data_IF_700731913108
#
_entry.id   IF_700731913108
#
_cell.length_a   1.000
_cell.length_b   1.000
_cell.length_c   1.000
_cell.angle_alpha   90.00
_cell.angle_beta   90.00
_cell.angle_gamma   90.00
#
_symmetry.space_group_name_H-M   'P 1'
#
loop_
_entity.id
_entity.type
_entity.pdbx_description
1 polymer ?
#
# COMPACT_ATOMS: atom_id res chain seq x y z
N UNK A 1 -35.50 80.62 35.01
CA UNK A 1 -35.43 80.36 36.59
C UNK A 1 -34.99 79.16 37.19
N UNK A 2 -33.57 79.05 37.61
CA UNK A 2 -32.71 79.57 38.87
C UNK A 2 -32.92 78.32 39.66
N UNK A 3 -32.27 77.70 40.59
CA UNK A 3 -30.41 77.45 40.61
C UNK A 3 -30.32 76.23 42.04
N UNK A 4 -29.63 75.57 41.54
CA UNK A 4 -28.59 75.19 42.74
C UNK A 4 -28.68 75.23 44.17
N UNK A 5 -28.13 74.32 44.68
CA UNK A 5 -26.77 72.82 44.72
C UNK A 5 -26.47 72.81 46.52
N UNK A 6 -25.69 71.68 46.33
CA UNK A 6 -24.83 71.26 46.96
C UNK A 6 -25.40 70.24 48.51
N UNK A 7 -24.87 69.58 49.24
CA UNK A 7 -23.47 69.17 49.00
C UNK A 7 -23.27 67.60 49.67
N UNK A 8 -22.08 66.98 49.15
CA UNK A 8 -21.69 65.91 49.59
C UNK A 8 -20.25 65.40 48.91
N UNK A 9 -19.18 65.39 49.07
CA UNK A 9 -18.12 65.03 49.51
C UNK A 9 -17.53 63.58 48.72
N UNK A 10 -16.54 63.96 48.01
CA UNK A 10 -15.41 62.77 48.00
C UNK A 10 -14.78 62.10 48.37
N UNK A 11 -14.70 60.80 47.80
CA UNK A 11 -13.50 60.28 47.62
C UNK A 11 -13.69 58.77 46.82
N UNK A 12 -12.79 58.59 46.06
CA UNK A 12 -11.77 58.00 45.31
C UNK A 12 -11.83 56.56 45.34
N UNK A 13 -10.98 56.03 43.82
CA UNK A 13 -10.85 54.82 44.03
C UNK A 13 -11.40 53.55 43.53
N UNK A 14 -11.52 53.55 42.01
CA UNK A 14 -11.53 52.32 41.80
C UNK A 14 -11.61 52.04 39.94
N UNK A 15 -10.32 53.01 39.35
CA UNK A 15 -10.06 52.57 37.95
C UNK A 15 -9.45 51.52 38.13
N UNK A 16 -9.95 50.17 38.19
CA UNK A 16 -9.26 49.26 37.59
C UNK A 16 -8.50 49.17 36.66
N UNK A 17 -7.47 49.34 36.53
CA UNK A 17 -6.39 48.78 35.56
C UNK A 17 -6.57 47.83 35.28
N UNK A 18 -6.95 48.14 33.41
CA UNK A 18 -7.35 46.90 32.53
C UNK A 18 -5.13 47.07 32.89
N UNK A 19 -4.35 45.80 32.47
CA UNK A 19 -3.18 45.92 32.33
C UNK A 19 -3.85 45.69 30.93
N UNK A 20 -2.72 46.30 30.24
CA UNK A 20 -2.19 45.84 28.49
C UNK A 20 -2.29 44.70 28.57
N UNK A 21 -3.36 43.85 27.70
CA UNK A 21 -2.92 42.68 27.35
C UNK A 21 -1.37 42.77 26.23
N UNK A 22 -0.15 41.91 26.67
CA UNK A 22 0.92 42.04 25.59
C UNK A 22 0.08 41.51 24.23
N UNK A 23 0.31 42.44 23.74
CA UNK A 23 -0.11 42.24 21.65
C UNK A 23 0.52 40.61 21.13
N UNK A 24 -0.29 39.79 20.95
CA UNK A 24 0.15 38.34 20.15
C UNK A 24 1.09 38.74 19.29
N UNK A 25 2.41 38.03 19.53
CA UNK A 25 3.65 38.44 18.67
C UNK A 25 2.79 38.22 17.37
N UNK A 26 3.56 39.41 16.86
CA UNK A 26 3.29 39.75 15.24
C UNK A 26 3.45 38.74 14.30
N UNK A 27 2.99 37.75 13.51
CA UNK A 27 4.10 36.57 12.52
C UNK A 27 4.27 37.38 11.54
N UNK A 28 5.81 37.41 11.35
CA UNK A 28 6.46 37.59 10.09
C UNK A 28 5.14 38.11 9.09
N UNK A 29 5.16 38.73 8.28
CA UNK A 29 4.60 39.04 7.18
C UNK A 29 5.07 37.65 5.74
N UNK A 30 6.22 37.10 5.77
CA UNK A 30 6.45 36.36 5.18
C UNK A 30 5.85 34.74 5.20
N UNK A 31 5.39 34.62 6.62
CA UNK A 31 4.72 33.72 6.96
C UNK A 31 3.25 33.75 6.65
N UNK A 32 2.69 34.53 6.99
CA UNK A 32 1.21 35.48 6.66
C UNK A 32 0.69 35.27 5.18
N UNK A 33 1.91 35.25 4.50
CA UNK A 33 1.98 35.28 2.89
C UNK A 33 1.74 33.61 2.21
N UNK A 34 2.36 32.64 3.19
CA UNK A 34 2.34 31.61 3.22
C UNK A 34 1.46 30.99 3.69
N UNK A 35 0.93 31.47 5.16
CA UNK A 35 -0.61 30.65 4.92
C UNK A 35 -1.37 30.92 4.40
N UNK A 36 -1.86 32.14 3.97
CA UNK A 36 -2.69 32.61 2.46
C UNK A 36 -2.79 32.11 1.50
N UNK A 37 -1.50 31.79 0.46
CA UNK A 37 -1.18 30.77 -0.33
C UNK A 37 -1.46 29.59 -0.24
N UNK A 38 -1.11 29.02 1.21
CA UNK A 38 -1.94 27.61 1.35
C UNK A 38 -3.60 27.60 1.32
N UNK A 39 -4.27 29.06 2.16
CA UNK A 39 -5.72 29.13 1.97
C UNK A 39 -6.65 28.74 0.78
N UNK A 40 -5.46 29.84 -0.32
CA UNK A 40 -5.80 30.12 -1.75
C UNK A 40 -6.06 28.58 -2.39
N UNK A 41 -5.14 27.30 -1.92
CA UNK A 41 -5.33 26.63 -2.76
C UNK A 41 -5.81 25.53 -2.13
N UNK A 42 -6.13 25.72 -0.64
CA UNK A 42 -7.59 24.50 -0.14
C UNK A 42 -8.56 23.88 -1.05
N UNK A 43 -9.44 24.68 -1.71
CA UNK A 43 -10.30 23.79 -2.31
C UNK A 43 -9.60 22.58 -3.11
N UNK A 44 -8.46 23.43 -3.80
CA UNK A 44 -7.88 22.83 -5.18
C UNK A 44 -7.33 21.50 -4.31
N UNK A 45 -6.60 21.38 -3.18
CA UNK A 45 -6.34 20.27 -2.56
C UNK A 45 -7.40 19.37 -1.95
N UNK A 46 -8.19 19.39 -1.54
CA UNK A 46 -9.61 18.87 -1.34
C UNK A 46 -10.07 18.34 -2.31
N UNK A 47 -10.43 18.52 -3.79
CA UNK A 47 -10.52 18.07 -4.93
C UNK A 47 -9.45 17.43 -5.59
N UNK A 48 -8.28 17.55 -5.23
CA UNK A 48 -7.31 16.34 -5.91
C UNK A 48 -6.78 15.34 -4.61
N UNK A 49 -7.01 15.65 -3.67
CA UNK A 49 -6.77 14.61 -2.58
C UNK A 49 -8.17 13.38 -2.28
N UNK A 50 -9.42 14.12 -2.79
CA UNK A 50 -10.73 13.34 -3.27
C UNK A 50 -10.46 12.16 -3.92
N UNK A 51 -9.43 11.86 -4.75
CA UNK A 51 -9.40 10.78 -5.27
C UNK A 51 -8.53 10.15 -4.76
N UNK A 52 -7.50 9.87 -3.53
CA UNK A 52 -6.78 9.57 -3.14
C UNK A 52 -7.78 9.16 -1.30
N UNK A 53 -7.90 10.22 -0.46
CA UNK A 53 -9.05 10.11 0.70
C UNK A 53 -10.49 10.47 0.64
N UNK A 54 -11.19 9.80 0.90
CA UNK A 54 -12.69 10.30 0.51
C UNK A 54 -13.02 11.19 1.64
N UNK A 55 -12.47 11.83 2.44
CA UNK A 55 -12.87 12.31 3.92
C UNK A 55 -12.03 13.80 3.59
N UNK A 56 -12.92 14.86 3.47
CA UNK A 56 -12.23 15.69 3.19
C UNK A 56 -11.61 16.94 4.66
N UNK A 57 -12.34 15.97 6.18
CA UNK A 57 -11.90 16.45 7.40
C UNK A 57 -10.18 16.11 6.79
N UNK A 58 -9.45 14.87 6.49
CA UNK A 58 -8.03 14.71 6.73
C UNK A 58 -7.23 15.58 6.28
N UNK A 59 -7.94 15.57 4.54
CA UNK A 59 -7.33 16.67 3.36
C UNK A 59 -6.96 18.15 4.36
N UNK A 60 -8.32 18.65 5.08
CA UNK A 60 -8.08 20.12 5.66
C UNK A 60 -6.74 20.25 6.86
N UNK A 61 -7.03 18.74 7.26
CA UNK A 61 -5.74 18.72 8.75
C UNK A 61 -4.48 18.59 8.04
N UNK A 62 -4.19 17.75 7.01
CA UNK A 62 -2.94 17.66 6.11
C UNK A 62 -2.50 19.97 6.17
N UNK A 63 -3.54 20.38 5.61
CA UNK A 63 -3.11 21.57 5.17
C UNK A 63 -2.62 22.51 6.43
N UNK A 64 -3.09 22.13 7.40
CA UNK A 64 -3.15 23.02 8.94
C UNK A 64 -1.74 22.28 9.30
N UNK A 65 -1.53 21.12 9.33
CA UNK A 65 -0.07 20.32 9.25
C UNK A 65 1.17 21.00 8.59
N UNK A 66 0.71 21.55 7.57
CA UNK A 66 1.92 22.07 6.03
C UNK A 66 1.62 23.59 6.95
N UNK A 67 0.79 24.36 7.40
CA UNK A 67 0.78 25.74 7.97
C UNK A 67 1.55 25.63 9.15
N UNK A 68 1.81 24.76 10.29
CA UNK A 68 2.36 24.39 11.09
C UNK A 68 3.85 24.14 11.12
N UNK A 69 4.16 23.30 10.25
CA UNK A 69 5.16 22.99 9.75
C UNK A 69 6.41 24.26 9.45
N UNK A 70 5.46 25.11 8.29
CA UNK A 70 6.09 26.28 7.61
C UNK A 70 6.72 27.27 8.39
N UNK A 71 5.57 27.73 10.00
CA UNK A 71 5.74 28.15 10.81
C UNK A 71 7.12 27.77 12.00
N UNK A 72 7.32 26.24 12.10
CA UNK A 72 8.57 26.31 13.53
C UNK A 72 9.79 25.97 11.62
N UNK A 73 9.65 25.94 10.45
CA UNK A 73 10.58 26.00 9.97
C UNK A 73 11.37 27.72 9.22
N UNK A 74 10.00 28.41 9.16
CA UNK A 74 10.66 29.89 9.76
C UNK A 74 11.47 30.10 11.09
N UNK A 75 11.05 29.91 12.55
CA UNK A 75 11.78 30.03 13.45
C UNK A 75 12.69 29.53 13.56
N UNK A 76 13.26 28.37 12.64
CA UNK A 76 14.52 27.76 12.51
C UNK A 76 15.42 28.13 11.39
N UNK A 77 15.16 28.85 10.22
CA UNK A 77 16.03 28.78 9.31
C UNK A 77 15.92 30.35 8.89
N UNK A 78 14.69 31.13 9.63
CA UNK A 78 14.30 32.53 9.52
C UNK A 78 13.60 32.93 8.31
N UNK A 79 13.04 31.92 7.34
CA UNK A 79 12.18 32.01 6.18
C UNK A 79 11.85 30.63 6.21
N UNK A 80 10.98 30.57 4.92
CA UNK A 80 9.88 29.58 4.97
C UNK A 80 9.44 29.86 3.39
N UNK A 81 8.79 29.24 2.88
CA UNK A 81 8.03 29.44 1.06
C UNK A 81 6.88 27.96 1.22
N UNK A 82 5.82 28.42 0.83
CA UNK A 82 4.30 27.70 0.91
C UNK A 82 4.52 26.72 -0.75
N UNK A 83 5.36 27.18 -1.48
CA UNK A 83 5.86 26.40 -2.88
C UNK A 83 6.79 26.07 -3.16
N UNK A 84 7.94 26.45 -2.44
CA UNK A 84 9.65 25.69 -2.22
C UNK A 84 10.15 25.32 -1.09
N UNK A 85 9.74 24.05 -0.69
CA UNK A 85 10.02 23.59 0.74
C UNK A 85 11.32 23.52 0.46
N UNK A 86 12.04 24.17 1.46
CA UNK A 86 13.44 23.56 1.62
C UNK A 86 13.56 22.35 2.13
N UNK A 87 14.30 21.24 2.14
CA UNK A 87 14.71 20.19 2.70
C UNK A 87 15.47 20.10 3.57
N UNK A 88 16.74 21.09 4.13
CA UNK A 88 17.25 22.40 5.26
C UNK A 88 16.65 22.08 6.45
N UNK A 89 16.61 21.52 7.14
CA UNK A 89 16.03 21.73 8.65
C UNK A 89 14.38 20.79 8.59
N UNK A 90 13.77 20.31 7.85
CA UNK A 90 12.50 19.39 7.94
C UNK A 90 12.51 18.74 8.82
N UNK A 91 13.28 17.86 9.37
CA UNK A 91 13.67 16.79 10.92
C UNK A 91 13.28 18.15 11.62
N UNK A 92 14.02 18.86 11.40
CA UNK A 92 14.33 19.92 12.85
C UNK A 92 13.49 20.64 13.34
N UNK A 93 12.20 21.31 12.01
CA UNK A 93 11.18 21.74 12.67
C UNK A 93 10.27 20.48 12.69
N UNK A 94 9.70 19.26 11.96
CA UNK A 94 8.64 18.44 12.45
C UNK A 94 8.82 18.19 13.90
N UNK A 95 10.37 17.81 14.42
CA UNK A 95 10.65 17.48 15.94
C UNK A 95 10.42 18.74 16.89
N UNK A 96 10.75 19.86 16.25
CA UNK A 96 9.86 20.76 17.29
C UNK A 96 8.83 20.78 17.09
N UNK A 97 7.80 20.68 16.28
CA UNK A 97 6.48 20.63 16.67
C UNK A 97 6.11 19.45 17.49
N UNK A 98 6.73 18.37 17.51
CA UNK A 98 6.30 16.95 18.20
C UNK A 98 6.73 17.26 19.67
N UNK A 99 8.01 17.68 19.78
CA UNK A 99 8.41 17.51 20.99
C UNK A 99 7.52 19.44 21.90
N UNK A 100 6.85 19.48 21.01
CA UNK A 100 5.85 20.52 21.74
C UNK A 100 4.28 19.95 22.32
N UNK A 101 4.43 18.38 21.90
CA UNK A 101 3.20 17.72 22.48
C UNK A 101 3.60 16.83 23.38
N UNK A 102 2.72 15.84 23.85
CA UNK A 102 2.60 14.93 24.70
C UNK A 102 4.04 13.94 24.39
N UNK A 103 4.55 13.69 25.15
CA UNK A 103 6.20 12.71 25.15
C UNK A 103 5.27 11.08 24.00
N UNK A 104 4.23 10.82 24.65
CA UNK A 104 3.51 9.34 24.05
C UNK A 104 2.39 9.87 22.41
N UNK A 105 2.69 11.02 22.08
CA UNK A 105 2.27 11.49 20.87
C UNK A 105 2.75 11.72 19.87
N UNK A 106 4.34 12.02 19.91
CA UNK A 106 5.41 12.33 19.52
C UNK A 106 5.72 11.90 18.03
N UNK A 107 5.90 10.59 17.90
CA UNK A 107 5.89 10.24 16.74
C UNK A 107 4.99 9.81 15.99
N UNK A 108 3.21 9.64 16.08
CA UNK A 108 2.35 10.07 15.80
C UNK A 108 2.12 11.29 15.25
N UNK A 109 2.83 12.20 16.16
CA UNK A 109 2.58 13.43 14.88
C UNK A 109 3.85 13.68 14.22
N UNK A 110 4.99 13.63 14.19
CA UNK A 110 6.06 13.32 13.58
C UNK A 110 5.63 12.69 11.80
N UNK A 111 4.96 11.07 12.40
CA UNK A 111 4.06 10.34 10.91
C UNK A 111 2.95 11.33 9.96
N UNK A 112 2.28 12.00 11.06
CA UNK A 112 1.62 12.91 10.30
C UNK A 112 1.88 14.41 9.50
N UNK A 113 3.00 15.06 9.99
CA UNK A 113 3.80 16.22 9.68
C UNK A 113 4.09 15.29 8.67
N UNK A 114 4.83 14.50 8.32
CA UNK A 114 5.79 13.68 7.21
C UNK A 114 4.48 13.47 5.90
N UNK A 115 3.54 12.86 6.45
CA UNK A 115 2.83 12.48 5.59
C UNK A 115 2.04 13.99 5.14
N UNK A 116 1.67 14.59 5.90
CA UNK A 116 0.73 15.67 5.06
C UNK A 116 1.68 16.86 4.49
N UNK A 117 2.91 16.63 4.71
CA UNK A 117 3.88 17.33 3.73
C UNK A 117 4.03 16.72 2.41
N UNK A 118 4.07 15.61 2.48
CA UNK A 118 4.36 14.38 1.00
C UNK A 118 3.71 14.90 0.66
N UNK A 119 2.23 14.86 0.87
CA UNK A 119 1.10 14.84 0.09
C UNK A 119 0.44 16.36 -0.56
N UNK A 120 1.41 17.15 0.22
CA UNK A 120 1.30 18.71 -0.12
C UNK A 120 2.16 18.78 -1.01
N UNK A 121 3.54 18.37 -1.07
CA UNK A 121 4.42 18.74 -2.07
C UNK A 121 3.90 18.00 -3.51
N UNK A 122 3.60 16.94 -3.42
CA UNK A 122 3.09 16.01 -4.51
C UNK A 122 1.37 17.05 -5.20
N UNK A 123 1.02 17.48 -4.72
CA UNK A 123 -0.13 18.38 -4.97
C UNK A 123 0.53 19.60 -5.86
N UNK A 124 1.54 20.13 -5.05
CA UNK A 124 2.22 21.15 -5.67
C UNK A 124 2.87 20.67 -7.35
N UNK A 125 3.92 19.83 -6.97
CA UNK A 125 4.11 19.18 -8.25
C UNK A 125 3.31 18.83 -9.55
N UNK A 126 2.26 17.83 -9.36
CA UNK A 126 0.76 17.53 -10.02
C UNK A 126 -0.12 19.13 -10.81
N UNK A 127 0.09 20.36 -9.70
CA UNK A 127 -0.44 21.14 -10.00
C UNK A 127 0.48 22.32 -10.60
N UNK A 128 1.75 21.94 -11.24
CA UNK A 128 2.42 22.62 -11.35
C UNK A 128 2.94 24.07 -10.51
N UNK A 129 2.32 23.81 -9.46
CA UNK A 129 2.63 24.92 -8.28
C UNK A 129 4.20 24.91 -7.21
N UNK A 130 4.77 23.72 -7.69
CA UNK A 130 6.10 23.54 -7.17
C UNK A 130 6.81 24.74 -7.61
N UNK A 131 7.87 25.75 -7.31
CA UNK A 131 8.26 26.94 -7.76
C UNK A 131 9.95 26.71 -7.25
N UNK A 132 10.33 25.47 -6.52
CA UNK A 132 11.40 25.04 -6.56
C UNK A 132 12.45 24.57 -7.64
N UNK A 133 13.54 24.01 -7.92
CA UNK A 133 13.80 22.85 -8.34
C UNK A 133 13.19 21.31 -8.39
N UNK A 134 13.56 21.28 -9.72
CA UNK A 134 13.37 19.23 -9.85
C UNK A 134 14.06 18.93 -8.86
N UNK A 135 15.85 19.25 -9.03
CA UNK A 135 16.53 18.67 -8.05
C UNK A 135 16.04 18.84 -6.29
N UNK A 136 15.62 19.42 -5.71
CA UNK A 136 15.20 20.52 -4.73
C UNK A 136 13.86 19.27 -4.22
N UNK A 137 12.84 18.99 -5.14
CA UNK A 137 11.77 18.53 -5.07
C UNK A 137 11.83 16.82 -4.85
N UNK A 138 13.18 16.23 -5.83
CA UNK A 138 13.64 14.88 -5.36
C UNK A 138 13.65 14.97 -4.23
N UNK A 139 14.89 15.67 -3.92
CA UNK A 139 15.55 15.82 -2.82
C UNK A 139 14.93 16.03 -1.06
N UNK A 140 13.59 16.56 -1.18
CA UNK A 140 12.96 16.66 -0.11
C UNK A 140 12.03 15.74 -0.21
N UNK A 141 11.45 15.28 -1.41
CA UNK A 141 10.29 14.00 -1.45
C UNK A 141 11.34 13.00 -0.90
N UNK A 142 12.50 12.84 -1.44
CA UNK A 142 13.23 11.54 -0.37
C UNK A 142 12.92 11.83 0.79
N UNK A 143 13.34 12.88 1.68
CA UNK A 143 13.76 13.19 2.76
C UNK A 143 12.34 12.92 4.02
N UNK A 144 11.10 13.25 3.15
CA UNK A 144 9.83 12.68 3.24
C UNK A 144 9.31 11.53 3.54
N UNK A 145 10.31 10.57 2.12
CA UNK A 145 9.57 9.27 2.21
C UNK A 145 10.29 8.72 3.35
N UNK A 146 11.80 8.98 3.26
CA UNK A 146 12.30 8.29 4.64
C UNK A 146 11.78 8.78 5.88
N UNK A 147 11.14 9.52 6.24
CA UNK A 147 10.55 9.89 7.19
C UNK A 147 9.47 8.68 7.69
N UNK A 148 8.76 8.24 7.37
CA UNK A 148 7.74 6.94 7.37
C UNK A 148 8.23 5.40 6.85
N UNK A 149 9.67 5.43 6.02
CA UNK A 149 10.72 4.52 5.75
C UNK A 149 11.63 4.34 6.73
N UNK A 150 11.89 5.25 7.18
CA UNK A 150 13.39 5.08 7.74
C UNK A 150 13.49 3.64 8.71
N UNK A 151 12.47 2.99 8.74
CA UNK A 151 12.93 2.01 9.30
C UNK A 151 13.25 0.34 7.99
N UNK A 152 13.49 0.92 6.83
CA UNK A 152 13.76 0.00 5.24
C UNK A 152 15.03 -0.02 5.35
N UNK A 153 15.71 -1.11 5.47
CA UNK A 153 17.14 -1.25 4.95
C UNK A 153 16.73 -0.99 3.41
N UNK A 154 18.20 -0.53 2.97
CA UNK A 154 17.87 -0.43 1.52
C UNK A 154 18.40 -1.65 0.77
N UNK A 155 17.33 -1.84 -0.03
CA UNK A 155 17.05 -3.04 -0.74
C UNK A 155 18.09 -3.09 -1.52
N UNK A 156 18.72 -4.33 -1.55
CA UNK A 156 19.81 -4.34 -2.51
C UNK A 156 19.68 -4.43 -4.13
N UNK A 157 20.54 -3.85 -4.86
CA UNK A 157 20.19 -3.81 -6.65
C UNK A 157 20.50 -5.11 -6.90
N UNK A 158 18.89 -5.39 -7.82
CA UNK A 158 19.13 -6.46 -8.31
C UNK A 158 19.73 -6.81 -9.47
N UNK A 159 20.15 -7.91 -9.71
CA UNK A 159 21.17 -8.26 -11.14
C UNK A 159 20.70 -9.47 -11.69
N UNK A 160 19.43 -8.94 -13.10
CA UNK A 160 19.60 -9.44 -13.94
C UNK A 160 20.15 -10.56 -14.47
N UNK A 161 19.99 -12.14 -14.55
CA UNK A 161 20.92 -13.05 -14.96
C UNK A 161 20.85 -12.81 -16.44
N UNK A 162 21.54 -12.99 -17.30
CA UNK A 162 21.73 -12.76 -18.72
C UNK A 162 21.54 -14.53 -19.02
N UNK A 163 20.06 -14.48 -19.38
CA UNK A 163 20.09 -15.76 -19.97
C UNK A 163 19.48 -15.93 -21.71
N UNK A 164 19.90 -17.25 -22.18
CA UNK A 164 19.92 -17.34 -23.42
C UNK A 164 17.74 -18.22 -23.28
N UNK A 165 17.24 -17.61 -24.75
CA UNK A 165 15.93 -17.93 -24.64
C UNK A 165 15.91 -19.47 -24.63
N UNK A 166 16.74 -20.32 -25.13
CA UNK A 166 16.54 -21.62 -24.95
C UNK A 166 16.36 -21.72 -22.96
N UNK A 167 17.18 -21.70 -22.37
CA UNK A 167 17.51 -21.55 -20.85
C UNK A 167 16.35 -20.66 -19.82
N UNK A 168 15.85 -19.85 -20.57
CA UNK A 168 14.42 -19.18 -20.24
C UNK A 168 13.41 -19.72 -20.38
N UNK A 169 12.92 -20.10 -21.77
CA UNK A 169 11.90 -21.20 -22.28
C UNK A 169 11.71 -22.32 -21.55
N UNK A 170 13.12 -23.19 -21.18
CA UNK A 170 12.53 -24.77 -20.67
C UNK A 170 12.82 -24.07 -18.85
N UNK A 171 13.46 -23.07 -18.33
CA UNK A 171 12.72 -22.82 -16.86
C UNK A 171 11.60 -22.43 -16.65
N UNK A 172 10.82 -21.13 -17.39
CA UNK A 172 9.41 -21.12 -17.80
C UNK A 172 8.48 -22.49 -17.82
N UNK A 173 8.81 -23.28 -18.77
CA UNK A 173 8.20 -24.32 -19.09
C UNK A 173 8.59 -25.19 -17.63
N UNK A 174 9.50 -25.67 -16.97
CA UNK A 174 9.75 -25.99 -15.53
C UNK A 174 8.66 -25.84 -14.50
N UNK A 175 8.37 -24.21 -14.44
CA UNK A 175 7.41 -23.38 -13.55
C UNK A 175 6.44 -23.61 -13.15
N UNK A 176 5.74 -24.20 -12.30
CA UNK A 176 4.37 -24.82 -11.99
C UNK A 176 3.23 -23.34 -12.52
N UNK A 177 3.60 -22.26 -11.93
CA UNK A 177 2.82 -21.13 -12.46
C UNK A 177 2.32 -21.14 -14.04
N UNK A 178 3.42 -21.20 -14.93
CA UNK A 178 3.39 -21.61 -16.27
C UNK A 178 2.46 -22.79 -16.78
N UNK A 179 2.54 -23.91 -16.50
CA UNK A 179 2.13 -25.25 -16.37
C UNK A 179 0.48 -25.32 -16.21
N UNK A 180 0.16 -24.47 -14.72
CA UNK A 180 -1.25 -23.90 -14.34
C UNK A 180 -1.98 -23.41 -14.98
N UNK A 181 -1.39 -22.23 -15.92
CA UNK A 181 -1.65 -20.73 -16.37
C UNK A 181 -1.91 -21.67 -17.61
N UNK A 182 -1.36 -22.81 -18.68
CA UNK A 182 -1.42 -23.36 -19.81
C UNK A 182 -2.60 -24.26 -19.44
N UNK A 183 -2.89 -24.64 -18.63
CA UNK A 183 -3.84 -26.19 -18.27
C UNK A 183 -5.38 -25.62 -17.91
N UNK A 184 -5.36 -24.13 -17.23
CA UNK A 184 -6.22 -23.57 -17.16
C UNK A 184 -7.08 -23.03 -18.42
N UNK A 185 -6.25 -22.30 -19.23
CA UNK A 185 -6.52 -22.07 -21.06
C UNK A 185 -6.75 -22.68 -21.54
N UNK A 186 -6.06 -23.77 -21.36
CA UNK A 186 -7.15 -25.19 -22.23
C UNK A 186 -8.31 -25.93 -21.24
N UNK A 187 -8.58 -25.28 -20.54
CA UNK A 187 -10.00 -25.60 -19.88
C UNK A 187 -10.54 -24.69 -20.09
N UNK A 188 -10.37 -23.12 -20.14
CA UNK A 188 -11.25 -22.00 -20.60
C UNK A 188 -11.60 -22.54 -22.05
N UNK A 189 -11.00 -23.31 -23.26
CA UNK A 189 -10.72 -22.94 -24.12
C UNK A 189 -11.75 -22.34 -24.74
N UNK A 190 -12.99 -22.48 -25.90
CA UNK A 190 -13.54 -21.16 -26.28
C UNK A 190 -14.39 -19.89 -25.22
N UNK A 191 -14.36 -20.47 -23.99
CA UNK A 191 -15.26 -19.61 -23.14
C UNK A 191 -15.81 -20.55 -21.74
N UNK A 192 -15.92 -19.76 -20.67
CA UNK A 192 -16.72 -20.29 -19.71
C UNK A 192 -17.28 -19.07 -18.89
N UNK A 193 -18.78 -20.11 -18.36
CA UNK A 193 -19.67 -18.88 -17.69
C UNK A 193 -19.29 -18.77 -16.82
N UNK A 194 -19.35 -16.83 -16.18
CA UNK A 194 -19.29 -16.55 -15.17
C UNK A 194 -20.64 -15.48 -14.51
N UNK A 195 -20.61 -15.59 -13.15
CA UNK A 195 -21.27 -14.64 -12.62
C UNK A 195 -21.28 -12.77 -12.88
N UNK A 196 -21.92 -12.43 -12.31
CA UNK A 196 -21.62 -10.82 -12.98
C UNK A 196 -20.63 -10.36 -12.32
N UNK A 197 -19.94 -11.22 -11.29
CA UNK A 197 -19.12 -10.33 -10.79
C UNK A 197 -17.76 -10.62 -11.26
N UNK A 198 -17.84 -11.08 -12.54
CA UNK A 198 -16.54 -11.87 -12.79
C UNK A 198 -15.79 -13.37 -12.33
N UNK A 199 -16.63 -13.93 -11.14
CA UNK A 199 -16.21 -14.66 -10.64
C UNK A 199 -16.87 -16.27 -11.25
N UNK A 200 -16.36 -17.51 -11.41
CA UNK A 200 -16.89 -18.46 -11.78
C UNK A 200 -18.03 -19.20 -11.64
N UNK A 201 -18.43 -19.72 -12.11
CA UNK A 201 -19.98 -20.31 -11.48
C UNK A 201 -19.54 -21.32 -10.93
N UNK A 202 -20.07 -22.12 -9.24
CA UNK A 202 -19.89 -22.97 -8.52
C UNK A 202 -19.42 -24.21 -9.20
N UNK A 203 -20.20 -25.16 -10.22
CA UNK A 203 -20.05 -26.09 -10.97
C UNK A 203 -18.47 -26.23 -11.73
N UNK A 204 -18.17 -25.38 -11.95
CA UNK A 204 -16.32 -24.71 -12.51
C UNK A 204 -15.64 -24.65 -12.33
N UNK A 205 -15.93 -24.22 -10.59
CA UNK A 205 -14.97 -24.18 -9.54
C UNK A 205 -13.73 -25.38 -9.71
N UNK A 206 -14.46 -26.70 -9.59
CA UNK A 206 -13.89 -28.23 -9.27
C UNK A 206 -12.99 -28.52 -10.79
N UNK A 207 -13.33 -28.55 -11.83
CA UNK A 207 -12.34 -28.75 -12.77
C UNK A 207 -11.38 -27.54 -13.05
N UNK A 208 -12.10 -25.80 -12.48
CA UNK A 208 -10.85 -24.87 -12.81
C UNK A 208 -9.75 -24.96 -11.66
N UNK A 209 -10.32 -25.60 -10.25
CA UNK A 209 -9.72 -25.73 -9.58
C UNK A 209 -8.50 -27.40 -9.78
N UNK A 210 -8.62 -27.48 -10.30
CA UNK A 210 -7.73 -29.39 -10.95
C UNK A 210 -7.24 -28.78 -12.07
N UNK A 211 -6.99 -27.71 -12.45
CA UNK A 211 -6.52 -27.16 -13.90
C UNK A 211 -5.20 -26.64 -12.76
N UNK A 212 -5.52 -25.95 -12.01
CA UNK A 212 -4.11 -25.30 -10.65
C UNK A 212 -3.42 -26.10 -9.98
N UNK A 213 -3.69 -27.60 -10.10
CA UNK A 213 -3.64 -28.84 -8.92
C UNK A 213 -4.25 -28.48 -7.79
N UNK A 214 -5.12 -28.00 -7.53
CA UNK A 214 -5.76 -27.90 -6.00
C UNK A 214 -7.04 -28.78 -6.46
N UNK A 215 -7.38 -29.34 -4.61
CA UNK A 215 -8.93 -30.71 -4.80
C UNK A 215 -9.84 -29.12 -4.08
N UNK A 216 -10.62 -28.60 -4.71
CA UNK A 216 -11.97 -27.86 -4.36
C UNK A 216 -13.21 -28.00 -4.93
N UNK A 217 -14.17 -27.88 -4.39
CA UNK A 217 -15.57 -27.67 -5.23
C UNK A 217 -16.78 -26.59 -4.96
N UNK A 218 -16.72 -26.19 -5.60
CA UNK A 218 -17.95 -25.59 -5.26
C UNK A 218 -19.13 -25.71 -4.64
N UNK A 219 -19.46 -25.13 -3.62
CA UNK A 219 -20.73 -25.80 -2.81
C UNK A 219 -21.55 -24.01 -2.28
N UNK A 220 -22.67 -24.25 -2.62
CA UNK A 220 -23.43 -23.29 -1.79
C UNK A 220 -23.26 -22.99 0.23
N UNK A 221 -23.32 -21.92 -0.11
CA UNK A 221 -23.69 -21.86 1.40
C UNK A 221 -21.79 -22.36 2.49
N UNK A 222 -21.19 -22.82 1.25
CA UNK A 222 -19.59 -23.32 2.15
C UNK A 222 -19.28 -22.07 3.40
N UNK A 223 -18.68 -22.07 4.52
CA UNK A 223 -18.45 -21.45 4.93
C UNK A 223 -16.79 -20.90 4.87
N UNK A 224 -16.80 -19.59 4.97
CA UNK A 224 -15.12 -18.79 4.26
C UNK A 224 -14.54 -18.98 5.60
N UNK A 225 -14.71 -19.55 6.99
CA UNK A 225 -13.60 -20.10 7.89
C UNK A 225 -12.69 -20.94 7.40
N UNK A 226 -12.06 -20.56 6.75
CA UNK A 226 -10.02 -21.18 6.70
C UNK A 226 -10.12 -21.29 8.87
N UNK A 227 -10.18 -22.55 9.02
CA UNK A 227 -9.65 -22.90 10.25
C UNK A 227 -8.72 -21.74 10.82
N UNK A 228 -9.15 -20.87 11.56
CA UNK A 228 -7.95 -19.63 12.06
C UNK A 228 -7.15 -20.76 13.60
N UNK A 229 -5.77 -21.04 13.73
CA UNK A 229 -5.18 -21.79 14.31
C UNK A 229 -5.65 -23.61 14.51
N UNK A 230 -5.32 -24.39 13.52
CA UNK A 230 -4.43 -25.07 14.36
C UNK A 230 -2.93 -25.77 14.45
N UNK A 231 -1.89 -24.72 15.29
CA UNK A 231 -0.55 -24.91 15.05
C UNK A 231 0.13 -26.10 15.86
N UNK A 232 -0.78 -27.01 16.01
CA UNK A 232 -0.26 -28.37 16.21
C UNK A 232 0.01 -29.52 15.06
N UNK A 233 -0.42 -29.43 13.79
CA UNK A 233 -0.76 -30.18 12.90
C UNK A 233 0.24 -29.82 11.59
N UNK A 234 1.40 -29.93 11.59
CA UNK A 234 2.18 -29.49 10.36
C UNK A 234 2.42 -30.84 9.48
N UNK A 235 2.35 -32.05 9.64
CA UNK A 235 2.34 -33.75 9.57
C UNK A 235 1.22 -34.14 8.64
N UNK A 236 0.34 -33.48 8.66
CA UNK A 236 -0.80 -34.67 7.81
C UNK A 236 -1.90 -33.79 7.19
N UNK A 237 -1.81 -32.76 6.01
CA UNK A 237 -3.08 -31.98 5.26
C UNK A 237 -3.51 -33.34 4.31
N UNK A 238 -4.76 -33.41 4.98
CA UNK A 238 -5.58 -34.45 4.07
C UNK A 238 -5.99 -33.91 3.54
N UNK A 239 -5.98 -35.01 2.21
CA UNK A 239 -6.58 -35.11 0.51
C UNK A 239 -8.38 -34.80 0.89
N UNK A 240 -8.25 -33.99 1.37
CA UNK A 240 -9.90 -33.58 1.45
C UNK A 240 -10.35 -32.81 0.58
N UNK A 241 -11.04 -32.31 0.04
CA UNK A 241 -11.78 -31.42 -0.90
C UNK A 241 -12.09 -30.63 0.05
N UNK A 242 -11.67 -29.72 -0.46
CA UNK A 242 -12.10 -28.00 0.26
C UNK A 242 -13.22 -27.72 -0.38
N UNK A 243 -14.23 -27.90 -0.15
CA UNK A 243 -15.42 -27.13 -0.25
C UNK A 243 -15.72 -25.97 0.03
N UNK A 244 -16.22 -24.58 -1.07
CA UNK A 244 -15.81 -23.42 -1.36
C UNK A 244 -17.08 -22.49 -2.06
N UNK A 245 -17.32 -21.37 -1.60
CA UNK A 245 -18.56 -20.39 -1.71
C UNK A 245 -18.29 -19.66 -2.97
N UNK A 246 -16.85 -19.47 -3.11
CA UNK A 246 -16.58 -18.45 -4.50
C UNK A 246 -15.40 -19.42 -4.86
N UNK A 247 -14.83 -19.04 -6.20
CA UNK A 247 -13.21 -19.83 -6.64
C UNK A 247 -12.19 -18.37 -5.97
N UNK A 248 -12.50 -17.42 -5.31
CA UNK A 248 -11.64 -16.82 -4.72
C UNK A 248 -11.39 -16.93 -3.21
N UNK A 249 -12.10 -18.09 -2.80
CA UNK A 249 -11.54 -19.22 -1.73
C UNK A 249 -10.55 -20.14 -1.68
N UNK A 250 -10.40 -20.40 -3.66
CA UNK A 250 -9.02 -20.87 -3.61
C UNK A 250 -8.04 -20.23 -4.27
N UNK A 251 -7.10 -19.55 -3.17
CA UNK A 251 -5.51 -18.72 -3.59
C UNK A 251 -5.63 -18.73 -4.92
N UNK A 252 -4.59 -19.95 -4.77
CA UNK A 252 -3.18 -20.26 -6.42
C UNK A 252 -4.55 -20.14 -7.62
N UNK A 253 -5.90 -20.86 -7.47
CA UNK A 253 -6.79 -20.45 -8.72
C UNK A 253 -7.13 -18.81 -8.59
N UNK A 254 -7.30 -18.01 -7.50
CA UNK A 254 -7.80 -16.61 -7.77
C UNK A 254 -6.77 -15.88 -8.31
N UNK A 255 -5.04 -16.14 -7.79
CA UNK A 255 -4.05 -15.24 -8.23
C UNK A 255 -3.79 -15.63 -9.81
N UNK A 256 -3.60 -16.85 -10.02
CA UNK A 256 -3.36 -17.03 -11.31
C UNK A 256 -4.51 -16.47 -12.39
N UNK A 257 -5.93 -16.95 -11.81
CA UNK A 257 -7.09 -16.21 -12.11
C UNK A 257 -7.23 -14.60 -13.09
N UNK A 258 -6.59 -14.05 -12.16
CA UNK A 258 -6.46 -12.23 -11.47
C UNK A 258 -5.07 -11.99 -12.81
N UNK A 259 -4.22 -13.03 -12.59
CA UNK A 259 -2.92 -12.98 -13.24
C UNK A 259 -3.45 -13.13 -14.87
N UNK A 260 -4.06 -13.68 -15.70
CA UNK A 260 -4.47 -14.04 -16.91
C UNK A 260 -5.06 -13.23 -17.29
N UNK A 261 -5.76 -12.44 -16.15
CA UNK A 261 -7.17 -11.06 -17.07
C UNK A 261 -6.06 -10.27 -17.18
N UNK A 262 -4.99 -9.80 -16.17
CA UNK A 262 -4.18 -8.99 -16.17
C UNK A 262 -3.49 -8.24 -17.15
N UNK A 263 -2.84 -9.80 -17.64
CA UNK A 263 -2.13 -10.43 -18.82
C UNK A 263 -2.63 -10.42 -19.86
N UNK A 264 -3.94 -9.99 -20.07
CA UNK A 264 -4.80 -10.07 -21.49
C UNK A 264 -4.65 -11.45 -22.03
N UNK A 265 -4.59 -12.54 -21.33
CA UNK A 265 -4.22 -14.02 -21.56
C UNK A 265 -6.16 -14.11 -21.77
N UNK A 266 -7.35 -13.91 -21.04
CA UNK A 266 -8.45 -14.14 -20.63
C UNK A 266 -9.02 -12.63 -20.56
N UNK A 267 -10.81 -12.35 -21.12
CA UNK A 267 -11.27 -11.25 -21.06
C UNK A 267 -12.38 -11.60 -20.52
N UNK A 268 -12.39 -10.62 -19.63
CA UNK A 268 -14.23 -11.07 -18.69
C UNK A 268 -15.04 -10.08 -19.48
N UNK A 269 -16.14 -10.92 -20.25
CA UNK A 269 -17.29 -10.53 -20.36
C UNK A 269 -18.56 -10.20 -19.55
N UNK A 270 -19.96 -10.01 -19.83
CA UNK A 270 -20.65 -9.99 -18.44
C UNK A 270 -21.25 -11.17 -17.88
N UNK A 271 -21.23 -12.38 -18.96
CA UNK A 271 -21.35 -13.82 -18.73
C UNK A 271 -20.61 -15.08 -19.02
N UNK A 272 -19.11 -14.20 -19.47
CA UNK A 272 -18.46 -15.28 -19.93
C UNK A 272 -16.78 -14.90 -19.99
N UNK A 273 -16.01 -15.92 -19.45
CA UNK A 273 -14.75 -15.39 -19.82
C UNK A 273 -14.62 -16.13 -21.00
N UNK A 274 -13.60 -15.63 -21.62
CA UNK A 274 -13.16 -15.55 -23.30
C UNK A 274 -11.72 -15.52 -23.28
N UNK A 275 -11.16 -16.44 -24.11
CA UNK A 275 -9.33 -15.92 -24.65
C UNK A 275 -9.45 -14.72 -25.20
N UNK A 276 -8.08 -14.15 -24.60
CA UNK A 276 -7.51 -12.44 -24.73
C UNK A 276 -7.24 -12.51 -26.04
N UNK A 277 -6.92 -11.28 -26.32
CA UNK A 277 -6.32 -10.95 -28.11
C UNK A 277 -4.27 -11.74 -27.55
N UNK A 278 -3.93 -12.05 -26.35
CA UNK A 278 -2.57 -12.27 -26.16
C UNK A 278 -2.63 -13.79 -25.88
N UNK A 279 -3.66 -14.53 -25.97
CA UNK A 279 -3.56 -15.55 -25.71
C UNK A 279 -3.02 -16.32 -26.95
N UNK A 280 -2.56 -15.99 -28.21
CA UNK A 280 -2.31 -16.50 -29.45
C UNK A 280 -0.56 -16.32 -29.56
N UNK A 281 0.06 -15.24 -28.46
CA UNK A 281 1.24 -15.48 -27.88
C UNK A 281 1.72 -16.54 -27.47
N UNK A 282 0.82 -16.71 -26.01
CA UNK A 282 1.24 -18.05 -25.51
C UNK A 282 1.57 -19.25 -26.01
N UNK A 283 0.67 -19.59 -27.16
CA UNK A 283 1.16 -20.87 -27.91
C UNK A 283 2.13 -20.52 -29.37
N UNK A 284 2.27 -18.98 -29.85
CA UNK A 284 2.93 -18.98 -30.88
C UNK A 284 4.51 -19.78 -30.85
N UNK A 285 4.78 -19.95 -32.00
CA UNK A 285 5.80 -20.75 -32.78
C UNK A 285 7.11 -19.84 -32.58
N UNK A 286 6.67 -18.44 -32.71
CA UNK A 286 7.58 -17.29 -32.16
C UNK A 286 8.43 -17.95 -30.76
N UNK A 287 9.81 -17.93 -30.58
CA UNK A 287 9.97 -17.84 -28.94
C UNK A 287 10.21 -16.51 -28.33
N UNK A 288 10.31 -15.50 -28.80
CA UNK A 288 10.75 -13.96 -28.47
C UNK A 288 9.05 -13.41 -27.27
N UNK A 289 8.40 -13.94 -28.49
CA UNK A 289 6.43 -13.62 -28.17
C UNK A 289 6.36 -14.69 -27.39
N UNK A 290 6.44 -15.81 -27.03
CA UNK A 290 6.08 -16.62 -26.13
C UNK A 290 6.72 -16.19 -24.48
N UNK A 291 8.23 -16.27 -24.53
CA UNK A 291 9.03 -15.77 -23.39
C UNK A 291 8.23 -14.30 -22.92
N UNK A 292 7.91 -13.34 -23.44
CA UNK A 292 7.24 -12.05 -23.29
C UNK A 292 5.71 -12.42 -22.73
N UNK A 293 4.98 -12.88 -23.02
CA UNK A 293 3.30 -13.01 -22.20
C UNK A 293 3.75 -14.45 -21.16
N UNK A 294 4.26 -14.80 -20.87
CA UNK A 294 5.11 -15.59 -19.94
C UNK A 294 5.47 -14.74 -19.24
N UNK A 295 6.60 -13.84 -19.05
CA UNK A 295 6.96 -12.69 -18.28
C UNK A 295 5.95 -11.96 -17.80
N UNK A 296 4.92 -11.35 -18.64
CA UNK A 296 4.44 -10.81 -18.22
C UNK A 296 3.34 -11.31 -17.28
N UNK A 297 2.85 -12.41 -17.62
CA UNK A 297 1.94 -13.18 -16.30
C UNK A 297 2.62 -13.11 -15.51
N UNK A 298 4.02 -13.36 -15.44
CA UNK A 298 4.71 -13.81 -13.94
C UNK A 298 4.58 -12.38 -13.47
N UNK A 299 5.16 -11.16 -13.65
CA UNK A 299 4.78 -9.66 -13.76
C UNK A 299 3.69 -8.82 -13.11
N UNK A 300 2.73 -9.43 -13.53
CA UNK A 300 1.29 -9.02 -13.14
C UNK A 300 0.66 -9.89 -12.27
N UNK A 301 1.62 -11.36 -11.50
CA UNK A 301 1.12 -11.90 -10.82
C UNK A 301 1.72 -11.45 -9.37
N UNK A 302 2.99 -11.30 -9.70
CA UNK A 302 3.86 -10.33 -8.52
C UNK A 302 3.20 -9.15 -8.06
N UNK A 303 3.33 -8.48 -9.06
CA UNK A 303 2.49 -7.03 -8.39
C UNK A 303 1.18 -7.12 -7.92
N UNK A 304 0.45 -8.15 -8.80
CA UNK A 304 -1.30 -8.24 -7.29
C UNK A 304 -0.79 -9.02 -6.45
N UNK A 305 0.35 -9.78 -6.17
CA UNK A 305 0.48 -10.37 -4.63
C UNK A 305 1.54 -9.37 -3.78
N UNK A 306 1.98 -8.35 -4.13
CA UNK A 306 2.87 -7.10 -3.18
C UNK A 306 1.40 -5.76 -3.40
N UNK A 307 0.69 -5.86 -3.96
CA UNK A 307 -0.27 -4.90 -3.75
C UNK A 307 -1.71 -5.19 -3.75
N UNK A 308 -1.83 -6.17 -2.96
CA UNK A 308 -3.08 -7.03 -3.09
C UNK A 308 -3.90 -6.67 -1.58
N UNK A 309 -4.83 -5.35 -1.57
CA UNK A 309 -5.55 -4.85 -0.74
C UNK A 309 -6.68 -5.45 -0.39
N UNK A 310 -6.89 -6.82 -0.40
CA UNK A 310 -7.94 -7.20 0.42
C UNK A 310 -7.86 -7.66 1.57
N UNK A 311 -6.57 -7.52 2.46
CA UNK A 311 -5.91 -7.32 3.61
C UNK A 311 -5.66 -6.80 4.52
N UNK A 312 -6.33 -6.67 5.58
CA UNK A 312 -6.36 -5.65 6.80
C UNK A 312 -5.24 -4.77 7.11
N UNK A 313 -5.13 -4.18 8.30
CA UNK A 313 -4.69 -2.77 8.82
C UNK A 313 -2.87 -3.48 8.54
N UNK A 314 -2.46 -2.67 7.89
CA UNK A 314 -1.17 -2.35 7.58
C UNK A 314 -0.79 -3.08 6.31
N UNK A 315 -1.01 -2.85 5.37
CA UNK A 315 -0.52 -3.26 3.32
C UNK A 315 0.64 -3.20 3.43
N UNK A 316 1.00 -1.51 3.80
CA UNK A 316 2.82 -1.25 3.55
C UNK A 316 3.83 -1.78 4.14
N UNK A 317 3.63 -2.04 5.52
CA UNK A 317 4.69 -3.20 6.05
C UNK A 317 4.69 -4.45 5.55
N UNK A 318 3.84 -5.24 5.70
CA UNK A 318 3.38 -6.63 4.41
C UNK A 318 4.20 -6.57 3.40
N UNK A 319 3.85 -5.29 2.54
CA UNK A 319 4.63 -5.09 0.83
C UNK A 319 6.19 -5.07 1.18
N UNK A 320 6.17 -4.28 2.14
CA UNK A 320 7.82 -3.75 2.26
C UNK A 320 8.44 -5.17 3.16
N UNK A 321 7.98 -5.76 3.78
CA UNK A 321 8.89 -7.72 4.08
C UNK A 321 8.67 -8.21 2.85
N UNK A 322 7.72 -8.27 2.11
CA UNK A 322 7.69 -9.73 0.97
C UNK A 322 8.85 -8.66 -0.04
N UNK A 323 8.97 -7.69 -0.09
CA UNK A 323 9.63 -6.56 -1.20
C UNK A 323 11.48 -7.59 -0.62
N UNK A 324 11.35 -6.77 0.75
CA UNK A 324 12.76 -7.41 0.95
C UNK A 324 12.96 -8.94 0.97
N UNK A 325 12.25 -9.72 1.52
CA UNK A 325 12.72 -11.35 1.19
C UNK A 325 13.27 -11.68 -0.38
N UNK A 326 11.93 -11.37 -1.15
CA UNK A 326 12.41 -11.11 -2.51
C UNK A 326 13.52 -10.84 -2.92
N UNK A 327 14.08 -9.43 -2.67
CA UNK A 327 15.11 -8.83 -2.93
C UNK A 327 15.93 -9.47 -2.62
N UNK A 328 16.42 -9.78 -1.31
CA UNK A 328 17.82 -10.27 -0.53
C UNK A 328 17.80 -12.35 -1.12
N UNK A 329 16.38 -12.76 -1.48
CA UNK A 329 16.78 -14.04 -2.31
C UNK A 329 17.16 -13.62 -3.79
N UNK A 330 17.54 -12.61 -4.13
CA UNK A 330 18.21 -12.37 -5.57
C UNK A 330 19.62 -11.93 -5.12
N UNK A 331 20.14 -12.17 -4.08
CA UNK A 331 21.91 -12.29 -3.57
C UNK A 331 22.19 -13.46 -3.27
N UNK A 332 23.62 -13.22 -2.88
CA UNK A 332 24.26 -14.66 -2.11
C UNK A 332 23.69 -14.87 -0.87
N UNK A 333 23.31 -13.70 -0.10
CA UNK A 333 23.09 -13.89 1.37
C UNK A 333 21.21 -13.48 1.51
N UNK A 334 20.63 -14.41 0.92
CA UNK A 334 18.59 -15.01 1.30
C UNK A 334 18.52 -15.00 2.49
N UNK A 335 17.42 -14.30 2.98
CA UNK A 335 16.71 -14.48 4.58
C UNK A 335 17.02 -15.64 4.30
N UNK A 336 17.20 -16.32 5.37
CA UNK A 336 17.07 -17.92 6.49
C UNK A 336 15.12 -17.87 6.45
N UNK A 337 14.42 -19.33 5.83
CA UNK A 337 12.96 -19.00 5.95
C UNK A 337 12.66 -19.28 7.87
N UNK A 338 13.63 -19.92 8.38
CA UNK A 338 13.72 -19.69 9.91
C UNK A 338 13.57 -18.71 10.66
N UNK A 339 14.01 -17.50 10.02
CA UNK A 339 14.26 -16.14 9.79
C UNK A 339 12.88 -15.67 10.00
N UNK A 340 12.29 -15.09 9.00
CA UNK A 340 11.39 -15.06 9.01
C UNK A 340 10.37 -15.51 9.73
N UNK A 341 10.01 -16.81 10.08
CA UNK A 341 9.23 -17.95 10.79
C UNK A 341 9.36 -17.33 12.39
N UNK A 342 10.37 -17.26 12.69
CA UNK A 342 10.56 -16.60 14.00
C UNK A 342 10.30 -14.96 13.80
N UNK A 343 9.83 -14.45 12.94
CA UNK A 343 9.48 -12.51 13.26
C UNK A 343 8.45 -13.00 12.81
N UNK A 344 7.56 -13.99 12.12
CA UNK A 344 6.40 -14.26 12.68
C UNK A 344 5.60 -15.12 13.19
N UNK A 345 6.20 -15.70 14.66
CA UNK A 345 5.67 -16.28 15.33
C UNK A 345 6.11 -15.32 16.29
N UNK A 346 5.18 -14.28 17.13
CA UNK A 346 5.58 -13.29 18.50
C UNK A 346 5.40 -14.17 19.37
N UNK A 347 6.37 -13.57 20.46
CA UNK A 347 6.24 -14.82 21.79
C UNK A 347 5.55 -14.29 22.75
N UNK A 348 3.96 -14.31 21.82
CA UNK A 348 2.55 -13.93 22.25
C UNK A 348 2.43 -13.83 23.51
N UNK A 349 2.72 -15.25 24.02
CA UNK A 349 2.13 -16.21 25.45
C UNK A 349 3.68 -15.27 26.59
N UNK A 350 4.25 -14.42 26.10
CA UNK A 350 5.01 -13.59 27.00
C UNK A 350 4.70 -11.89 26.88
N UNK A 351 3.77 -11.71 25.87
CA UNK A 351 2.90 -10.48 25.97
C UNK A 351 1.79 -10.11 26.81
N UNK A 352 1.20 -11.66 26.72
CA UNK A 352 -0.36 -11.66 26.84
C UNK A 352 -0.50 -12.09 28.13
N UNK A 353 0.11 -13.11 28.66
CA UNK A 353 0.34 -13.63 30.25
C UNK A 353 0.95 -13.15 30.96
N UNK A 354 1.35 -12.01 30.83
CA UNK A 354 1.14 -10.84 31.96
C UNK A 354 0.02 -10.17 32.61
N UNK A 355 -0.43 -10.91 33.47
CA UNK A 355 -1.72 -10.72 34.05
C UNK A 355 -1.69 -8.97 34.43
N UNK A 356 -2.00 -8.59 33.70
CA UNK A 356 -2.55 -6.94 33.93
C UNK A 356 -4.09 -6.88 33.38
N UNK A 357 -4.69 -6.62 34.88
CA UNK A 357 -6.24 -6.02 34.39
C UNK A 357 -6.02 -5.12 33.04
N UNK A 358 -6.99 -5.31 32.42
CA UNK A 358 -7.07 -4.91 30.87
C UNK A 358 -7.99 -3.58 31.13
N UNK A 359 -8.00 -3.51 31.69
CA UNK A 359 -8.67 -1.50 32.12
C UNK A 359 -8.23 -0.42 31.98
N UNK A 360 -6.56 -0.78 32.43
CA UNK A 360 -5.82 0.41 32.30
C UNK A 360 -4.51 0.24 31.82
N UNK A 361 -3.80 -1.04 30.96
CA UNK A 361 -2.46 -1.09 30.57
C UNK A 361 -2.76 -0.37 29.49
N UNK A 362 -1.96 0.85 28.95
CA UNK A 362 -1.79 1.06 27.62
C UNK A 362 -0.18 0.11 27.33
N UNK A 363 -0.48 -0.55 26.07
CA UNK A 363 0.46 -1.34 25.94
C UNK A 363 1.59 -0.26 25.01
N UNK A 364 3.17 -0.49 25.72
CA UNK A 364 4.34 0.35 25.74
C UNK A 364 3.97 0.24 23.58
N UNK A 365 4.51 1.05 23.30
CA UNK A 365 4.70 1.69 21.55
C UNK A 365 5.28 0.23 20.99
N UNK A 366 6.44 0.21 21.45
CA UNK A 366 7.26 -1.26 21.22
C UNK A 366 6.76 -2.38 21.29
N UNK A 367 6.09 -2.55 22.12
CA UNK A 367 5.20 -4.03 21.93
C UNK A 367 4.13 -3.90 21.09
N UNK A 368 3.57 -2.74 20.52
CA UNK A 368 2.47 -2.90 19.43
C UNK A 368 3.01 -2.87 17.85
N UNK A 369 4.61 -1.87 18.03
CA UNK A 369 5.48 -2.05 16.52
C UNK A 369 5.77 -4.02 16.15
N UNK A 370 6.33 -4.76 17.54
CA UNK A 370 6.38 -6.19 17.42
C UNK A 370 5.21 -6.84 16.88
N UNK A 371 4.39 -6.24 17.06
CA UNK A 371 2.60 -6.90 16.99
C UNK A 371 2.49 -6.48 15.48
N UNK A 372 2.61 -5.64 15.02
CA UNK A 372 3.27 -5.35 14.02
C UNK A 372 3.94 -5.80 12.48
N UNK A 373 4.96 -5.95 13.05
CA UNK A 373 5.73 -6.47 12.40
C UNK A 373 5.58 -8.17 12.57
N UNK A 374 5.44 -8.94 13.21
CA UNK A 374 4.72 -10.02 13.50
C UNK A 374 3.72 -10.64 12.62
N UNK A 375 2.69 -9.75 12.52
CA UNK A 375 1.59 -9.41 11.58
C UNK A 375 2.03 -9.37 10.41
N UNK A 376 2.85 -8.46 10.18
CA UNK A 376 3.36 -8.20 8.64
C UNK A 376 4.38 -9.84 7.64
N UNK A 377 5.09 -10.04 9.01
CA UNK A 377 6.10 -11.67 9.09
C UNK A 377 5.12 -12.50 7.92
N UNK A 378 3.78 -12.75 9.18
CA UNK A 378 3.27 -14.13 9.03
C UNK A 378 2.19 -13.72 7.85
N UNK A 379 1.83 -12.60 7.38
CA UNK A 379 1.39 -12.86 5.93
C UNK A 379 2.29 -12.62 5.07
N UNK A 380 3.56 -12.10 4.87
CA UNK A 380 4.42 -12.37 4.28
C UNK A 380 4.46 -13.74 3.85
N UNK A 381 5.11 -14.32 5.08
CA UNK A 381 5.05 -16.00 4.66
C UNK A 381 4.00 -16.11 3.90
N UNK A 382 2.92 -16.14 4.55
CA UNK A 382 1.48 -16.67 3.41
C UNK A 382 1.58 -16.43 1.51
N UNK A 383 2.33 -15.16 1.43
CA UNK A 383 2.44 -14.75 0.37
C UNK A 383 3.92 -15.86 -0.41
N UNK A 384 4.60 -15.48 0.10
CA UNK A 384 6.04 -16.46 -0.24
C UNK A 384 5.37 -17.76 -0.15
N UNK A 385 4.62 -18.77 0.30
CA UNK A 385 4.60 -19.96 0.40
C UNK A 385 3.80 -19.88 -1.14
N UNK A 386 2.60 -19.03 -1.50
CA UNK A 386 2.01 -19.24 -2.40
C UNK A 386 3.23 -19.08 -3.80
N UNK A 387 3.89 -18.04 -3.55
CA UNK A 387 4.74 -17.71 -4.38
C UNK A 387 5.93 -19.04 -5.14
N UNK A 388 6.27 -20.02 -3.87
CA UNK A 388 7.43 -21.00 -4.05
C UNK A 388 6.38 -22.26 -4.19
N UNK A 389 4.92 -22.45 -4.18
CA UNK A 389 3.83 -23.31 -4.70
C UNK A 389 3.88 -22.95 -6.07
N UNK A 390 4.26 -21.81 -6.64
CA UNK A 390 4.04 -21.42 -8.29
C UNK A 390 5.39 -21.65 -8.80
N UNK A 391 6.53 -21.78 -8.04
CA UNK A 391 7.65 -21.53 -8.62
C UNK A 391 8.49 -20.48 -9.13
N UNK A 392 7.75 -19.09 -8.43
CA UNK A 392 8.34 -17.72 -8.36
C UNK A 392 9.63 -17.55 -7.60
N UNK A 393 9.54 -18.52 -5.85
CA UNK A 393 10.48 -18.34 -5.27
C UNK A 393 10.80 -19.94 -4.53
N UNK A 394 11.93 -20.21 -4.36
CA UNK A 394 12.80 -21.26 -3.71
C UNK A 394 12.34 -21.11 -1.99
N UNK A 395 11.55 -21.61 -1.39
CA UNK A 395 11.61 -22.04 0.35
C UNK A 395 12.32 -22.95 0.91
N UNK A 396 12.94 -23.75 0.54
CA UNK A 396 13.57 -24.95 1.47
C UNK A 396 14.35 -24.64 2.80
N UNK A 397 15.33 -23.53 2.55
CA UNK A 397 16.43 -23.39 3.66
C UNK A 397 16.36 -21.54 3.75
N UNK A 398 16.72 -21.40 2.37
CA UNK A 398 16.52 -20.02 2.21
C UNK A 398 15.71 -19.52 0.98
N UNK A 399 14.72 -18.13 1.50
CA UNK A 399 14.03 -17.57 0.16
C UNK A 399 14.85 -17.30 -0.80
N UNK A 400 14.68 -17.89 -2.02
CA UNK A 400 15.61 -17.44 -2.90
C UNK A 400 14.95 -17.63 -4.39
N UNK A 401 15.05 -16.82 -5.36
CA UNK A 401 14.52 -16.26 -6.28
C UNK A 401 15.01 -17.50 -7.94
N UNK A 402 14.06 -17.88 -8.20
CA UNK A 402 15.00 -18.46 -9.70
C UNK A 402 15.45 -17.77 -10.58
N UNK A 403 16.56 -17.50 -11.36
CA UNK A 403 17.27 -16.77 -12.06
C UNK A 403 16.34 -16.51 -12.97
N UNK A 404 15.32 -17.23 -13.84
CA UNK A 404 14.34 -16.46 -14.90
C UNK A 404 13.25 -15.80 -14.21
N UNK A 405 12.50 -15.67 -13.15
CA UNK A 405 11.90 -14.71 -11.70
C UNK A 405 12.72 -13.20 -11.91
N UNK A 406 14.03 -13.85 -11.25
CA UNK A 406 14.75 -12.20 -11.22
C UNK A 406 14.07 -11.31 -11.99
N UNK A 407 14.22 -11.51 -13.29
CA UNK A 407 13.60 -10.70 -14.33
C UNK A 407 12.03 -10.32 -14.31
N UNK A 408 11.02 -10.94 -13.66
CA UNK A 408 9.77 -10.69 -13.42
C UNK A 408 10.03 -9.69 -12.24
N UNK A 409 10.62 -9.97 -11.15
CA UNK A 409 10.69 -8.89 -10.16
C UNK A 409 11.39 -7.60 -10.18
N UNK A 410 12.14 -7.51 -11.20
CA UNK A 410 12.37 -6.48 -11.52
C UNK A 410 12.05 -5.44 -12.65
N UNK A 411 11.31 -5.76 -13.22
CA UNK A 411 10.18 -5.28 -13.60
C UNK A 411 8.90 -4.94 -13.08
N UNK A 412 8.42 -5.64 -11.94
CA UNK A 412 7.55 -6.06 -11.21
C UNK A 412 7.67 -4.51 -10.34
N UNK A 413 8.76 -4.60 -9.42
CA UNK A 413 9.15 -3.11 -9.48
C UNK A 413 9.34 -2.51 -9.39
N UNK A 414 9.82 -1.94 -11.04
CA UNK A 414 9.60 -1.22 -11.99
C UNK A 414 8.29 -0.33 -11.93
N UNK A 415 7.18 -1.28 -12.11
CA UNK A 415 5.95 -0.62 -12.08
C UNK A 415 5.70 -0.35 -10.93
N UNK A 416 6.01 -0.61 -9.90
CA UNK A 416 5.17 0.07 -8.46
C UNK A 416 5.66 1.32 -8.03
N UNK A 417 7.06 1.27 -8.70
CA UNK A 417 8.11 2.84 -8.32
C UNK A 417 7.06 3.89 -9.62
N UNK A 418 6.44 3.52 -10.49
CA UNK A 418 6.27 4.27 -11.83
C UNK A 418 4.30 4.52 -10.77
N UNK A 419 3.52 4.11 -10.34
CA UNK A 419 2.98 3.73 -9.46
C UNK A 419 2.52 5.24 -8.29
N UNK A 420 3.83 5.18 -8.24
CA UNK A 420 3.98 6.69 -7.43
C UNK A 420 4.38 7.72 -7.52
N UNK A 421 4.87 8.02 -9.77
CA UNK A 421 5.19 8.97 -10.04
C UNK A 421 3.47 9.57 -10.41
N UNK A 422 3.31 11.24 -10.42
CA UNK A 422 2.71 10.90 -11.21
C UNK A 422 2.63 11.24 -12.32
N UNK A 423 1.70 10.74 -13.41
CA UNK A 423 2.13 10.32 -15.04
C UNK A 423 1.57 11.81 -15.22
N UNK A 424 2.60 12.40 -15.86
CA UNK A 424 2.76 13.42 -16.55
C UNK A 424 1.81 13.30 -17.90
N UNK A 425 1.12 12.24 -18.75
CA UNK A 425 0.63 12.11 -19.97
C UNK A 425 -0.73 12.58 -20.43
N UNK A 426 -0.38 13.56 -20.50
CA UNK A 426 -1.77 14.13 -21.87
C UNK A 426 -1.50 13.71 -23.00
N UNK A 427 -2.25 12.95 -23.63
CA UNK A 427 -2.26 11.90 -25.15
C UNK A 427 -1.79 10.80 -25.11
N UNK A 428 -2.67 9.62 -24.93
CA UNK A 428 -2.03 8.56 -25.89
C UNK A 428 -3.65 7.39 -25.18
N UNK A 429 -3.83 6.38 -26.13
CA UNK A 429 -5.20 5.96 -26.09
C UNK A 429 -5.37 4.82 -24.93
N UNK A 430 -6.54 4.58 -24.34
CA UNK A 430 -6.96 3.60 -23.69
C UNK A 430 -6.42 2.11 -23.79
N UNK A 431 -5.44 1.52 -23.15
CA UNK A 431 -5.31 0.59 -22.76
C UNK A 431 -4.44 -0.04 -21.66
N UNK A 432 -4.66 1.25 -20.55
CA UNK A 432 -4.15 0.76 -19.48
C UNK A 432 -4.92 -0.17 -18.76
N UNK A 433 -3.91 -1.25 -18.07
CA UNK A 433 -5.13 -2.05 -17.12
C UNK A 433 -5.78 -1.47 -15.81
N UNK A 434 -6.99 -1.44 -16.56
CA UNK A 434 -7.98 -1.23 -15.24
C UNK A 434 -8.09 -2.47 -14.27
N UNK A 435 -7.01 -2.80 -13.19
CA UNK A 435 -7.64 -3.93 -12.21
C UNK A 435 -9.31 -3.13 -11.79
N UNK A 436 -9.89 -4.11 -12.28
CA UNK A 436 -11.29 -3.89 -11.76
C UNK A 436 -11.65 -4.09 -10.36
N UNK A 437 -12.27 -2.76 -10.00
CA UNK A 437 -12.67 -2.27 -8.40
C UNK A 437 -14.40 -3.04 -9.01
N UNK A 438 -14.98 -4.07 -7.45
CA UNK A 438 -16.22 -4.41 -8.14
C UNK A 438 -16.90 -3.37 -7.76
N UNK A 439 -18.07 -2.80 -9.11
CA UNK A 439 -18.90 -1.91 -8.59
C UNK A 439 -20.10 -2.25 -7.88
N UNK A 440 -20.07 -1.65 -7.02
CA UNK A 440 -21.11 -1.45 -5.97
C UNK A 440 -22.43 -0.48 -6.62
N UNK A 441 -23.40 -1.33 -7.46
CA UNK A 441 -24.34 -0.49 -7.78
C UNK A 441 -25.98 -0.66 -6.47
N UNK A 442 -25.72 -0.26 -5.56
CA UNK A 442 -26.93 0.00 -4.88
C UNK A 442 -28.13 0.64 -5.47
N UNK A 443 -28.94 0.22 -6.07
CA UNK A 443 -29.85 0.93 -6.34
C UNK A 443 -31.02 1.07 -5.67
N UNK A 444 -31.75 2.49 -5.28
CA UNK A 444 -32.52 2.35 -4.04
C UNK A 444 -33.87 1.78 -3.76
N UNK A 445 -34.46 1.66 -2.87
CA UNK A 445 -35.77 0.81 -2.80
C UNK A 445 -36.91 1.64 -3.22
N UNK A 446 -37.20 1.35 -4.13
CA UNK A 446 -38.53 1.79 -4.80
C UNK A 446 -39.81 0.92 -3.27
N UNK A 447 -40.56 2.16 -2.39
CA UNK A 447 -41.38 2.21 -1.93
C UNK A 447 -42.72 1.04 -2.29
N UNK A 448 -43.07 0.26 -1.30
CA UNK A 448 -44.87 0.39 -1.43
C UNK A 448 -45.01 0.34 0.47
#
# INVERSE_FOLDING_TARGET
MTKKTGKSKSKDKDRRHLKAVPSAPKMPLQLVLNHRAIDSMAVEFLQWNAAEAPDPADAFECLELVKLFLTAQHAINGSSSATAIDSDGVVQAAGAIAASLDPDDMDEALDDIFFALHSYIHFLKATGRWSGSDAAYEELHAALGNGIAAAVPQLPVIQVPDLSDDHQEAAFNAMPLIQHATSLLDWIGTGKEITSTGALRLKDIEPAAAAVGVHARGKRAASRTLPLFDLETAESRPKTLLEVGTMHDVPVLREIWSALVGANLIRLGSTKAVPGPEVAAWNSTNTEERLDIRRMLSVVLLVGVLTDEDQGWDQEAVAGTLLAVLTYGTTDEPMPVAELERMASPDLEGALLQDVDLEDTELEETDLEEIYASFAALQAQRKLSLLAELGLVEATTDYRVPPVAIQCLELAMGFLKLADEPSDATESPSNVIALHRPSHTGGPPKGR
#
